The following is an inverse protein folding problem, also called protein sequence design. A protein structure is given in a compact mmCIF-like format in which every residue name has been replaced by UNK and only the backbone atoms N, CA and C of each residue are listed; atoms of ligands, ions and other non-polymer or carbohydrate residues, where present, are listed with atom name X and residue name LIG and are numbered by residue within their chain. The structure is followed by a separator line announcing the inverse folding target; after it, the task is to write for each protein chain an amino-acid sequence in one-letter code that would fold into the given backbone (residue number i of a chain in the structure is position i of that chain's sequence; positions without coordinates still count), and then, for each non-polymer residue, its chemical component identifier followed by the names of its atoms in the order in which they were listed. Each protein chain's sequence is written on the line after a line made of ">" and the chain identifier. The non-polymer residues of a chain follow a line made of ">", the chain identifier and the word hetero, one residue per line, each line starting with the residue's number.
data_IF_297422063482
#
_entry.id   IF_297422063482
#
_cell.length_a   1.000
_cell.length_b   1.000
_cell.length_c   1.000
_cell.angle_alpha   90.00
_cell.angle_beta   90.00
_cell.angle_gamma   90.00
#
_symmetry.space_group_name_H-M   'P 1'
#
loop_
_entity.id
_entity.type
_entity.pdbx_description
1 polymer ?
#
# COMPACT_ATOMS: atom_id res chain seq x y z
N UNK A 1 45.22 42.29 -29.28
CA UNK A 1 44.12 41.53 -30.14
C UNK A 1 45.04 39.91 -29.50
N UNK A 2 45.93 39.44 -29.46
CA UNK A 2 46.41 37.97 -28.50
C UNK A 2 45.77 38.07 -27.06
N UNK A 3 45.52 39.11 -26.56
CA UNK A 3 45.78 39.25 -24.97
C UNK A 3 44.12 39.11 -24.44
N UNK A 4 43.20 39.90 -25.65
CA UNK A 4 42.02 39.65 -25.49
C UNK A 4 41.29 38.62 -25.75
N UNK A 5 41.80 37.48 -26.79
CA UNK A 5 41.28 35.98 -26.94
C UNK A 5 41.51 35.14 -25.93
N UNK A 6 42.76 35.50 -25.03
CA UNK A 6 43.04 34.55 -23.97
C UNK A 6 42.10 34.73 -22.92
N UNK A 7 41.62 36.09 -22.72
CA UNK A 7 40.64 36.31 -21.48
C UNK A 7 38.73 35.90 -21.81
N UNK A 8 38.89 35.92 -22.72
CA UNK A 8 37.55 35.15 -23.75
C UNK A 8 37.27 33.81 -23.42
N UNK A 9 38.99 33.31 -23.85
CA UNK A 9 38.69 31.66 -23.55
C UNK A 9 38.96 31.33 -22.08
N UNK A 10 39.50 32.17 -21.08
CA UNK A 10 39.13 31.74 -19.99
C UNK A 10 37.73 32.25 -19.52
N UNK A 11 37.16 32.75 -20.07
CA UNK A 11 35.82 33.09 -19.44
C UNK A 11 34.90 32.76 -20.22
N UNK A 12 35.04 31.71 -21.01
CA UNK A 12 34.29 30.06 -21.98
C UNK A 12 34.39 29.31 -20.93
N UNK A 13 35.94 28.55 -20.56
CA UNK A 13 36.15 27.77 -19.69
C UNK A 13 35.76 27.70 -18.32
N UNK A 14 35.55 28.92 -18.08
CA UNK A 14 34.81 29.06 -16.55
C UNK A 14 33.45 29.03 -16.69
N UNK A 15 32.84 29.54 -17.67
CA UNK A 15 31.61 29.51 -17.94
C UNK A 15 30.68 28.08 -18.10
N UNK A 16 32.20 27.20 -18.49
CA UNK A 16 31.48 25.76 -18.62
C UNK A 16 31.77 24.60 -17.39
N UNK A 17 31.87 25.41 -15.93
CA UNK A 17 32.14 24.24 -15.15
C UNK A 17 30.76 24.68 -14.34
N UNK A 18 29.38 24.61 -14.72
CA UNK A 18 28.55 24.31 -13.49
C UNK A 18 28.67 23.35 -12.58
N UNK A 19 29.52 23.71 -11.38
CA UNK A 19 29.83 22.50 -10.38
C UNK A 19 28.94 22.02 -9.98
N UNK A 20 28.75 20.71 -9.96
CA UNK A 20 27.74 19.84 -9.05
C UNK A 20 27.83 20.25 -8.10
N UNK A 21 26.55 20.85 -6.81
CA UNK A 21 26.27 21.09 -5.95
C UNK A 21 25.56 19.98 -5.18
N UNK A 22 26.77 19.30 -4.63
CA UNK A 22 26.09 18.38 -3.80
C UNK A 22 26.28 18.76 -2.35
N UNK A 23 25.34 18.60 -1.23
CA UNK A 23 25.89 19.10 -0.18
C UNK A 23 25.46 18.23 1.13
N UNK A 24 26.29 18.12 1.72
CA UNK A 24 26.40 16.89 3.07
C UNK A 24 26.44 17.37 4.28
N UNK A 25 25.85 17.37 4.99
CA UNK A 25 26.24 17.25 6.78
C UNK A 25 25.89 16.43 7.21
N UNK A 26 26.42 16.08 8.49
CA UNK A 26 26.01 14.53 8.94
C UNK A 26 26.52 15.19 10.89
N UNK A 27 25.75 15.10 11.28
CA UNK A 27 26.07 15.03 12.78
C UNK A 27 25.86 13.70 13.67
N UNK A 28 26.97 13.50 14.36
CA UNK A 28 27.15 12.20 15.44
C UNK A 28 27.17 13.19 16.84
N UNK A 29 26.42 12.41 17.83
CA UNK A 29 26.67 11.88 19.31
C UNK A 29 26.33 10.94 19.56
N UNK A 30 27.20 10.26 20.37
CA UNK A 30 27.16 8.95 20.91
C UNK A 30 28.45 8.06 20.65
N UNK A 31 28.65 7.14 20.94
CA UNK A 31 29.65 6.03 21.15
C UNK A 31 29.66 5.23 19.59
N UNK A 32 30.89 4.75 18.75
CA UNK A 32 30.53 3.79 17.83
C UNK A 32 30.01 3.71 16.47
N UNK A 33 29.25 5.15 16.58
CA UNK A 33 28.40 5.37 15.25
C UNK A 33 28.95 5.46 14.02
N UNK A 34 28.51 4.73 13.22
CA UNK A 34 28.80 4.92 11.91
C UNK A 34 28.10 5.74 10.90
N UNK A 35 28.63 6.34 9.64
CA UNK A 35 27.50 7.18 8.49
C UNK A 35 28.74 6.97 7.19
N UNK A 36 28.11 7.21 6.39
CA UNK A 36 28.48 6.80 4.88
C UNK A 36 27.70 7.51 3.97
N UNK A 37 28.13 8.74 3.43
CA UNK A 37 27.11 9.03 2.38
C UNK A 37 28.28 9.43 1.18
N UNK A 38 27.17 9.34 0.10
CA UNK A 38 27.82 9.06 -1.15
C UNK A 38 26.98 9.62 -2.32
N UNK A 39 27.51 10.79 -2.88
CA UNK A 39 26.60 11.72 -3.81
C UNK A 39 28.09 11.53 -5.29
N UNK A 40 26.57 10.97 -6.01
CA UNK A 40 27.08 11.41 -7.45
C UNK A 40 26.72 12.00 -8.22
N UNK A 41 26.85 13.08 -9.34
CA UNK A 41 25.94 13.50 -9.57
C UNK A 41 25.83 15.03 -9.30
N UNK A 42 24.40 15.50 -9.50
CA UNK A 42 24.08 16.98 -9.51
C UNK A 42 23.08 17.41 -8.30
N UNK A 43 23.20 18.81 -7.70
CA UNK A 43 21.65 18.85 -6.88
C UNK A 43 21.69 18.41 -5.73
N UNK A 44 22.62 17.24 -5.79
CA UNK A 44 21.93 16.60 -4.29
C UNK A 44 22.14 17.14 -3.05
N UNK A 45 21.32 17.14 -1.98
CA UNK A 45 21.77 16.69 -0.22
C UNK A 45 21.08 16.22 0.34
N UNK A 46 22.44 16.04 1.30
CA UNK A 46 21.61 14.89 2.28
C UNK A 46 21.83 15.65 3.43
N UNK A 47 21.18 14.99 4.38
CA UNK A 47 20.89 15.70 5.83
C UNK A 47 21.37 14.13 6.95
N UNK A 48 22.32 14.13 8.18
CA UNK A 48 22.32 13.23 9.00
C UNK A 48 22.13 13.31 10.21
N UNK A 49 21.68 12.78 11.13
CA UNK A 49 21.87 13.07 12.77
C UNK A 49 21.59 12.29 13.24
N UNK A 50 22.63 11.25 13.99
CA UNK A 50 22.83 10.56 14.56
C UNK A 50 23.05 11.00 16.21
N UNK A 51 22.21 10.76 16.62
CA UNK A 51 21.95 11.46 18.27
C UNK A 51 21.61 10.57 19.60
N UNK A 52 22.84 10.77 19.98
CA UNK A 52 23.10 9.74 21.50
C UNK A 52 23.13 8.55 21.32
N UNK A 53 23.21 7.16 22.33
CA UNK A 53 23.49 6.07 22.10
C UNK A 53 24.80 5.32 21.43
N UNK A 54 25.11 4.21 21.31
CA UNK A 54 26.06 3.51 20.89
C UNK A 54 25.66 2.62 19.34
N UNK A 55 26.56 2.74 18.47
CA UNK A 55 26.34 1.63 17.20
C UNK A 55 25.26 1.73 16.29
N UNK A 56 24.96 3.40 16.20
CA UNK A 56 23.89 3.65 14.96
C UNK A 56 24.61 3.27 13.88
N UNK A 57 23.98 2.88 12.29
CA UNK A 57 24.61 2.85 11.20
C UNK A 57 23.50 4.05 10.45
N UNK A 58 23.84 4.30 9.52
CA UNK A 58 23.58 5.45 8.33
C UNK A 58 24.66 4.67 7.11
N UNK A 59 23.33 4.31 5.93
CA UNK A 59 24.19 4.49 4.63
C UNK A 59 23.30 5.27 3.62
N UNK A 60 23.82 6.05 3.05
CA UNK A 60 23.04 7.23 2.32
C UNK A 60 23.58 7.34 1.16
N UNK A 61 23.13 6.71 -0.03
CA UNK A 61 23.76 6.80 -1.70
C UNK A 61 22.99 7.38 -2.38
N UNK A 62 23.16 8.97 -3.07
CA UNK A 62 22.48 9.50 -3.93
C UNK A 62 23.21 9.38 -4.91
N UNK A 63 22.20 8.96 -6.44
CA UNK A 63 23.21 9.11 -7.79
C UNK A 63 21.90 9.65 -8.47
N UNK A 64 22.92 10.45 -9.55
CA UNK A 64 21.98 11.25 -10.57
C UNK A 64 22.30 11.59 -11.90
N UNK A 65 21.83 11.25 -12.82
CA UNK A 65 22.98 11.38 -14.09
C UNK A 65 22.07 12.96 -15.47
N UNK A 66 20.92 13.01 -14.19
CA UNK A 66 20.57 14.88 -14.98
C UNK A 66 20.14 15.56 -13.70
N UNK A 67 19.61 16.93 -14.12
CA UNK A 67 19.20 17.88 -12.92
C UNK A 67 18.64 18.06 -12.30
N UNK A 68 17.93 16.51 -11.69
CA UNK A 68 17.09 16.42 -10.64
C UNK A 68 17.59 16.59 -9.31
N UNK A 69 16.67 16.78 -8.39
CA UNK A 69 17.34 17.48 -6.58
C UNK A 69 16.49 15.98 -5.97
N UNK A 70 18.13 15.39 -5.29
CA UNK A 70 17.59 14.51 -4.79
C UNK A 70 17.95 14.63 -3.34
N UNK A 71 17.21 14.75 -2.47
CA UNK A 71 17.17 15.43 -0.74
C UNK A 71 16.89 14.51 -0.07
N UNK A 72 17.74 13.89 0.99
CA UNK A 72 17.97 12.78 2.31
C UNK A 72 17.76 13.42 3.40
N UNK A 73 16.74 12.76 4.11
CA UNK A 73 17.29 13.31 5.61
C UNK A 73 16.75 12.16 6.40
N UNK A 74 17.87 12.32 7.34
CA UNK A 74 17.68 10.93 8.12
C UNK A 74 18.23 11.11 9.64
N UNK A 75 17.53 10.38 10.51
CA UNK A 75 17.61 11.40 12.11
C UNK A 75 17.46 9.88 12.80
N UNK A 76 18.47 9.70 13.40
CA UNK A 76 18.60 8.27 14.24
C UNK A 76 18.92 8.87 15.83
N UNK A 77 17.70 8.38 16.51
CA UNK A 77 18.02 8.31 18.60
C UNK A 77 18.03 7.47 18.93
N UNK A 78 18.75 7.01 19.40
CA UNK A 78 18.90 5.60 20.21
C UNK A 78 19.93 4.75 20.13
N UNK A 79 19.68 3.74 20.22
CA UNK A 79 21.05 2.99 20.18
C UNK A 79 21.19 1.49 19.01
N UNK A 80 22.15 1.26 18.18
CA UNK A 80 21.70 -0.23 17.07
C UNK A 80 20.34 0.06 16.55
N UNK A 81 20.83 1.68 15.81
CA UNK A 81 19.19 1.58 15.01
C UNK A 81 20.27 1.85 13.21
N UNK A 82 19.86 0.89 12.22
CA UNK A 82 20.18 1.46 11.06
C UNK A 82 18.78 1.76 10.19
N UNK A 83 19.79 2.50 9.09
CA UNK A 83 19.22 3.23 8.07
C UNK A 83 20.35 3.13 7.03
N UNK A 84 19.46 2.84 5.78
CA UNK A 84 19.68 2.53 4.52
C UNK A 84 19.03 3.33 3.59
N UNK A 85 19.70 4.48 3.02
CA UNK A 85 18.74 5.13 1.71
C UNK A 85 19.57 5.13 0.30
N UNK A 86 18.48 4.24 -0.71
CA UNK A 86 19.54 4.63 -1.95
C UNK A 86 18.88 5.04 -2.63
N UNK A 87 18.65 6.35 -3.26
CA UNK A 87 18.04 7.42 -4.59
C UNK A 87 19.05 7.26 -5.59
N UNK A 88 18.58 6.65 -6.50
CA UNK A 88 19.10 6.36 -7.82
C UNK A 88 18.03 7.21 -9.22
N UNK A 89 18.15 8.00 -9.76
CA UNK A 89 18.10 7.89 -10.93
C UNK A 89 18.61 7.90 -12.21
N UNK A 90 18.04 7.11 -13.42
CA UNK A 90 18.78 5.92 -14.14
C UNK A 90 17.24 7.21 -15.26
N UNK A 91 17.78 7.68 -15.89
CA UNK A 91 17.64 8.13 -17.44
C UNK A 91 17.58 9.92 -17.59
N UNK A 92 17.39 10.21 -18.79
CA UNK A 92 17.06 11.42 -19.49
C UNK A 92 15.63 11.84 -19.14
N UNK A 93 15.66 11.90 -18.20
CA UNK A 93 14.20 13.64 -17.69
C UNK A 93 13.92 14.64 -18.67
N UNK A 94 13.08 13.76 -20.03
CA UNK A 94 13.04 15.00 -20.78
C UNK A 94 11.89 16.05 -20.28
N UNK A 95 11.14 15.88 -19.21
CA UNK A 95 10.38 16.87 -18.80
C UNK A 95 10.75 17.57 -17.43
N UNK A 96 11.58 18.29 -16.93
CA UNK A 96 12.11 18.64 -15.92
C UNK A 96 11.30 18.40 -14.67
N UNK A 97 12.41 18.67 -13.50
CA UNK A 97 12.58 18.67 -12.40
C UNK A 97 11.60 17.24 -11.58
N UNK A 98 12.28 16.22 -11.48
CA UNK A 98 12.62 15.24 -11.02
C UNK A 98 13.09 15.50 -9.49
N UNK A 99 11.58 15.67 -8.52
CA UNK A 99 12.49 15.92 -6.86
C UNK A 99 11.95 14.65 -6.34
N UNK A 100 13.46 13.46 -5.95
CA UNK A 100 13.15 12.80 -5.04
C UNK A 100 13.67 13.01 -3.36
N UNK A 101 12.32 12.96 -2.58
CA UNK A 101 12.64 13.64 -1.22
C UNK A 101 12.47 12.41 -0.13
N UNK A 102 13.22 11.51 0.43
CA UNK A 102 13.16 11.07 1.50
C UNK A 102 13.57 11.46 2.84
N UNK A 103 12.31 11.15 3.83
CA UNK A 103 12.21 11.54 4.92
C UNK A 103 12.40 10.11 6.15
N UNK A 104 13.43 10.17 6.98
CA UNK A 104 13.82 9.06 7.82
C UNK A 104 14.02 9.27 9.06
N UNK A 105 12.97 8.94 10.07
CA UNK A 105 13.16 9.26 11.73
C UNK A 105 12.85 8.08 12.39
N UNK A 106 14.26 7.66 13.43
CA UNK A 106 14.35 6.51 13.99
C UNK A 106 14.31 6.52 15.20
N UNK A 107 13.56 6.55 16.53
CA UNK A 107 13.53 6.55 17.77
C UNK A 107 13.13 5.60 18.91
N UNK A 108 14.12 5.09 19.48
CA UNK A 108 14.70 4.26 19.89
C UNK A 108 15.79 2.74 19.64
N UNK A 109 15.55 1.80 19.91
CA UNK A 109 16.89 1.16 19.78
C UNK A 109 16.63 0.08 18.86
N UNK A 110 17.70 -0.77 18.08
CA UNK A 110 17.76 -1.60 17.37
C UNK A 110 16.51 -1.57 15.73
N UNK A 111 15.93 -0.37 15.53
CA UNK A 111 15.24 -0.06 14.90
C UNK A 111 16.06 -0.12 12.64
N UNK A 112 15.47 -0.79 12.26
CA UNK A 112 16.16 -0.87 10.62
C UNK A 112 15.14 -0.38 9.66
N UNK A 113 15.50 0.39 8.92
CA UNK A 113 15.16 1.07 7.49
C UNK A 113 16.14 0.45 6.01
N UNK A 114 15.30 0.42 5.39
CA UNK A 114 15.72 0.46 4.04
C UNK A 114 14.09 1.15 3.17
N UNK A 115 15.52 2.49 2.22
CA UNK A 115 14.53 2.70 1.48
C UNK A 115 15.34 2.95 0.13
N UNK A 116 14.68 2.67 -0.55
CA UNK A 116 15.32 2.35 -2.04
C UNK A 116 14.02 2.90 -3.31
N UNK A 117 14.77 3.99 -3.63
CA UNK A 117 14.22 5.15 -5.19
C UNK A 117 14.83 4.22 -6.31
N UNK A 118 14.65 3.71 -6.64
CA UNK A 118 15.66 3.38 -8.74
C UNK A 118 14.67 3.69 -9.56
N UNK A 119 14.68 4.54 -11.06
CA UNK A 119 13.94 4.39 -11.53
C UNK A 119 14.14 6.21 -12.38
N UNK A 120 13.40 6.49 -13.70
CA UNK A 120 13.44 7.24 -13.74
C UNK A 120 12.24 8.50 -13.89
N UNK A 121 12.38 9.54 -13.33
CA UNK A 121 11.61 10.70 -13.25
C UNK A 121 10.46 11.08 -11.93
N UNK A 122 10.19 12.36 -11.67
CA UNK A 122 9.03 13.25 -11.05
C UNK A 122 8.82 12.69 -9.67
N UNK A 123 9.38 13.38 -8.99
CA UNK A 123 8.24 13.91 -7.44
C UNK A 123 8.12 12.44 -7.06
N UNK A 124 9.12 11.76 -6.14
CA UNK A 124 8.82 10.48 -5.17
C UNK A 124 9.07 11.33 -3.72
N UNK A 125 8.40 10.72 -3.15
CA UNK A 125 8.44 11.36 -1.56
C UNK A 125 8.21 10.02 -0.85
N UNK A 126 9.06 9.35 0.08
CA UNK A 126 9.13 8.50 1.08
C UNK A 126 9.03 9.07 2.64
N UNK A 127 8.54 9.25 2.91
CA UNK A 127 8.36 9.59 4.55
C UNK A 127 8.37 8.25 5.60
N UNK A 128 9.31 7.78 6.40
CA UNK A 128 9.22 7.21 7.59
C UNK A 128 9.11 7.28 8.62
N UNK A 129 8.48 7.21 9.68
CA UNK A 129 8.76 7.52 11.15
C UNK A 129 8.69 5.90 11.59
N UNK A 130 9.41 5.97 12.59
CA UNK A 130 9.62 4.50 13.71
C UNK A 130 10.20 4.51 15.26
N UNK A 131 8.91 4.51 15.88
CA UNK A 131 9.17 4.66 17.35
C UNK A 131 9.10 3.81 18.29
N UNK A 132 9.96 3.29 19.05
CA UNK A 132 9.69 1.99 19.86
C UNK A 132 11.26 1.10 19.34
N UNK A 133 10.93 0.16 19.54
CA UNK A 133 12.37 -0.74 19.95
C UNK A 133 12.41 -2.07 18.53
N UNK A 134 13.23 -2.25 17.95
CA UNK A 134 13.21 -3.47 16.97
C UNK A 134 12.32 -3.43 15.73
N UNK A 135 12.00 -2.48 15.51
CA UNK A 135 11.17 -2.12 14.10
C UNK A 135 11.85 -2.09 12.80
N UNK A 136 11.09 -2.76 11.91
CA UNK A 136 11.82 -3.40 10.67
C UNK A 136 11.15 -2.87 9.28
N UNK A 137 11.44 -1.53 8.68
CA UNK A 137 10.28 -1.11 7.38
C UNK A 137 11.84 -1.31 6.09
N UNK A 138 10.29 -1.47 5.28
CA UNK A 138 11.73 -1.56 3.32
C UNK A 138 10.43 -0.80 3.00
N UNK A 139 11.31 0.23 2.31
CA UNK A 139 10.61 1.00 0.96
C UNK A 139 11.15 1.10 -0.24
N UNK A 140 10.01 0.08 -1.04
CA UNK A 140 11.18 -0.06 -2.47
C UNK A 140 10.40 0.57 -3.89
N UNK A 141 10.52 1.49 -4.33
CA UNK A 141 10.31 2.45 -5.47
C UNK A 141 11.14 1.85 -6.68
N UNK A 142 10.39 1.31 -7.96
CA UNK A 142 11.44 1.30 -9.03
C UNK A 142 10.20 1.39 -10.20
N UNK A 143 10.76 2.91 -11.04
CA UNK A 143 10.51 3.03 -12.28
C UNK A 143 9.11 3.95 -11.41
N UNK A 144 8.21 4.81 -12.31
CA UNK A 144 7.19 5.54 -12.61
C UNK A 144 7.50 7.18 -12.14
N UNK A 145 6.17 7.53 -12.25
CA UNK A 145 6.07 9.08 -11.94
C UNK A 145 5.27 9.38 -10.85
N UNK A 146 5.72 10.33 -9.95
CA UNK A 146 5.14 10.90 -8.79
C UNK A 146 4.68 9.44 -7.98
N UNK A 147 5.20 8.82 -6.83
CA UNK A 147 5.04 8.04 -6.00
C UNK A 147 5.20 8.30 -4.44
N UNK A 148 4.25 8.11 -3.76
CA UNK A 148 4.02 8.59 -2.61
C UNK A 148 4.05 7.51 -1.52
N UNK A 149 4.69 7.21 -0.73
CA UNK A 149 4.92 6.25 0.33
C UNK A 149 5.11 6.96 1.68
N UNK A 150 4.26 6.29 2.63
CA UNK A 150 4.06 6.58 4.12
C UNK A 150 3.97 6.13 5.04
N UNK A 151 4.92 5.66 6.06
CA UNK A 151 4.82 4.51 7.13
C UNK A 151 4.92 5.35 8.06
N UNK A 152 4.36 4.75 9.41
CA UNK A 152 4.61 5.07 10.60
C UNK A 152 4.35 3.54 11.63
N UNK A 153 5.31 3.89 12.30
CA UNK A 153 5.52 2.73 13.67
C UNK A 153 5.55 3.14 14.83
N UNK A 154 4.64 2.58 15.61
CA UNK A 154 4.88 3.26 17.19
C UNK A 154 4.40 1.91 17.97
N UNK A 155 5.67 1.66 18.68
CA UNK A 155 5.85 0.55 19.68
C UNK A 155 6.97 -0.70 19.30
N UNK A 156 6.95 -1.71 19.64
CA UNK A 156 8.02 -2.72 18.84
C UNK A 156 7.65 -3.44 18.14
N UNK A 157 8.65 -4.13 17.56
CA UNK A 157 8.98 -5.41 16.67
C UNK A 157 7.96 -5.52 15.36
N UNK A 158 7.20 -4.38 15.26
CA UNK A 158 6.79 -3.90 13.94
C UNK A 158 7.41 -4.39 12.60
N UNK A 159 6.90 -4.68 11.53
CA UNK A 159 7.55 -5.00 10.22
C UNK A 159 6.29 -4.39 9.38
N UNK A 160 6.81 -3.53 8.76
CA UNK A 160 6.29 -2.98 7.02
C UNK A 160 7.43 -3.43 5.52
N UNK A 161 6.60 -3.68 4.53
CA UNK A 161 7.43 -3.53 3.40
C UNK A 161 6.22 -2.92 2.29
N UNK A 162 6.75 -1.86 1.78
CA UNK A 162 6.10 -1.37 0.59
C UNK A 162 7.15 -1.55 -0.86
N UNK A 163 6.07 -2.41 -1.82
CA UNK A 163 6.81 -2.02 -2.97
C UNK A 163 6.01 -1.33 -4.22
N UNK A 164 6.79 -0.52 -5.09
CA UNK A 164 5.61 -0.66 -5.89
C UNK A 164 7.09 -0.50 -7.27
N UNK A 165 6.62 -1.36 -8.02
CA UNK A 165 6.61 -1.33 -9.15
C UNK A 165 5.96 -1.05 -10.29
N UNK A 166 6.07 -0.06 -11.04
CA UNK A 166 5.63 0.77 -11.99
C UNK A 166 6.13 0.46 -13.98
N UNK A 167 4.94 0.08 -14.53
CA UNK A 167 5.45 -0.39 -15.60
C UNK A 167 5.49 1.00 -16.63
N UNK A 168 6.53 0.67 -17.63
CA UNK A 168 6.85 1.79 -18.57
C UNK A 168 5.56 2.92 -19.22
N UNK A 169 5.70 4.33 -18.56
CA UNK A 169 4.98 5.62 -19.35
C UNK A 169 4.96 5.65 -20.80
N UNK A 170 4.11 5.57 -21.21
CA UNK A 170 4.21 6.30 -23.14
C UNK A 170 2.97 7.63 -23.38
N UNK A 171 2.93 8.22 -22.61
CA UNK A 171 2.18 9.79 -23.05
C UNK A 171 2.08 10.58 -22.54
N UNK A 172 1.46 11.62 -23.06
CA UNK A 172 2.18 13.51 -22.86
C UNK A 172 1.16 13.98 -21.57
N UNK A 173 1.95 14.01 -20.77
CA UNK A 173 0.58 15.18 -19.82
C UNK A 173 -0.05 14.97 -18.74
N UNK A 174 -0.20 14.02 -17.97
CA UNK A 174 -1.08 13.34 -17.07
C UNK A 174 0.27 12.30 -15.93
N UNK A 175 0.25 12.37 -15.23
CA UNK A 175 1.03 11.77 -14.08
C UNK A 175 0.48 10.79 -13.16
N UNK A 176 0.25 9.52 -13.14
CA UNK A 176 -0.26 8.97 -12.28
C UNK A 176 0.58 8.59 -11.00
N UNK A 177 -0.45 9.10 -10.09
CA UNK A 177 0.00 9.62 -8.60
C UNK A 177 -0.10 8.03 -8.10
N UNK A 178 1.00 7.22 -7.66
CA UNK A 178 0.55 6.00 -6.29
C UNK A 178 0.89 6.80 -5.02
N UNK A 179 -0.20 6.03 -4.48
CA UNK A 179 -0.37 6.47 -2.65
C UNK A 179 -0.20 5.15 -2.11
N UNK A 180 0.75 4.76 -0.83
CA UNK A 180 0.75 3.95 -0.20
C UNK A 180 0.90 4.15 1.00
N UNK A 181 -0.17 3.70 2.21
CA UNK A 181 -0.08 4.56 3.78
C UNK A 181 0.34 2.92 4.62
N UNK A 182 1.29 3.63 5.32
CA UNK A 182 1.17 2.19 6.48
C UNK A 182 0.98 3.15 8.05
N UNK A 183 0.43 2.36 8.63
CA UNK A 183 0.42 2.89 10.00
C UNK A 183 0.09 1.88 11.01
N UNK A 184 0.89 1.41 11.48
CA UNK A 184 0.92 0.56 12.93
C UNK A 184 1.35 1.63 14.34
N UNK A 185 0.46 0.87 15.08
CA UNK A 185 0.36 1.34 16.55
C UNK A 185 -0.18 0.12 17.71
N UNK A 186 1.06 -0.53 17.85
CA UNK A 186 1.49 -1.50 18.97
C UNK A 186 2.67 -2.51 18.22
N UNK A 187 2.51 -3.59 18.91
CA UNK A 187 3.81 -4.63 19.18
C UNK A 187 3.34 -5.18 18.41
N UNK A 188 4.48 -5.76 17.35
CA UNK A 188 4.45 -7.09 16.53
C UNK A 188 3.32 -7.25 15.26
N UNK A 189 2.79 -5.93 14.45
CA UNK A 189 2.13 -6.28 13.79
C UNK A 189 2.94 -6.34 12.38
N UNK A 190 2.33 -6.00 11.48
CA UNK A 190 2.95 -6.55 10.29
C UNK A 190 2.42 -6.37 8.89
N UNK A 191 2.54 -5.56 8.01
CA UNK A 191 2.02 -5.12 6.88
C UNK A 191 2.81 -4.91 5.98
N UNK A 192 2.24 -5.56 4.08
CA UNK A 192 3.07 -5.66 3.40
C UNK A 192 1.91 -5.35 2.06
N UNK A 193 2.12 -4.02 1.14
CA UNK A 193 1.56 -3.81 0.33
C UNK A 193 2.63 -3.69 -0.87
N UNK A 194 1.95 -4.52 -1.90
CA UNK A 194 2.44 -4.51 -3.22
C UNK A 194 1.85 -3.72 -4.45
N UNK A 195 2.62 -2.92 -5.12
CA UNK A 195 1.79 -2.00 -5.89
C UNK A 195 2.29 -2.20 -7.16
N UNK A 196 1.93 -3.04 -8.41
CA UNK A 196 1.95 -2.92 -9.75
C UNK A 196 1.33 -2.54 -10.54
N UNK A 197 1.40 -0.51 -11.04
CA UNK A 197 1.13 0.28 -11.65
C UNK A 197 0.50 -0.14 -13.30
N UNK A 198 -0.20 0.02 -13.63
CA UNK A 198 -0.34 0.38 -15.16
C UNK A 198 -0.10 1.60 -16.23
N UNK A 199 0.26 1.87 -16.75
CA UNK A 199 0.56 3.02 -17.52
C UNK A 199 -0.20 4.18 -17.90
N UNK A 200 -1.22 4.55 -17.21
CA UNK A 200 -2.32 5.57 -17.34
C UNK A 200 -2.83 6.07 -16.60
N UNK A 201 -2.81 7.63 -15.84
CA UNK A 201 -4.14 8.09 -15.13
C UNK A 201 -3.93 8.14 -13.78
N UNK A 202 -4.37 7.01 -13.72
CA UNK A 202 -4.30 7.01 -11.47
C UNK A 202 -3.95 5.87 -11.38
N UNK A 203 -2.52 5.63 -10.60
CA UNK A 203 -2.23 4.65 -9.37
C UNK A 203 -2.81 4.08 -9.01
N UNK A 204 -3.07 3.27 -8.63
CA UNK A 204 -3.11 2.39 -7.70
C UNK A 204 -3.55 3.21 -5.68
N UNK A 205 -3.90 2.85 -5.04
CA UNK A 205 -3.96 3.62 -3.58
C UNK A 205 -4.17 2.26 -2.63
N UNK A 206 -3.46 1.94 -1.66
CA UNK A 206 -3.05 0.85 -0.62
C UNK A 206 -2.85 1.92 0.65
N UNK A 207 -3.99 1.49 1.61
CA UNK A 207 -3.83 2.50 2.95
C UNK A 207 -3.68 0.99 3.81
N UNK A 208 -3.16 0.66 5.19
CA UNK A 208 -3.16 -0.23 5.96
C UNK A 208 -2.96 1.10 7.13
N UNK A 209 -4.34 0.42 8.58
CA UNK A 209 -3.99 0.99 9.79
C UNK A 209 -4.41 -0.23 10.78
N UNK A 210 -3.26 -0.21 11.59
CA UNK A 210 -3.01 -1.52 12.37
C UNK A 210 -2.95 -0.70 14.04
N UNK A 211 -3.87 -1.08 15.01
CA UNK A 211 -3.85 -0.75 16.14
C UNK A 211 -4.45 -1.91 17.25
N UNK A 212 -3.38 -2.08 17.86
CA UNK A 212 -2.92 -3.41 19.00
C UNK A 212 -1.98 -4.51 18.69
N UNK A 213 -2.08 -5.43 18.56
CA UNK A 213 -0.95 -6.50 18.70
C UNK A 213 -0.72 -7.39 17.28
N UNK A 214 0.41 -8.06 17.06
CA UNK A 214 0.29 -9.00 16.37
C UNK A 214 -0.85 -9.46 15.23
N UNK A 215 -1.11 -7.80 14.91
CA UNK A 215 -2.27 -7.94 13.55
C UNK A 215 -1.32 -8.04 11.93
N UNK A 216 -1.92 -9.07 11.14
CA UNK A 216 -0.98 -9.16 9.76
C UNK A 216 -2.17 -8.90 8.69
N UNK A 217 -1.31 -7.86 7.89
CA UNK A 217 -2.52 -7.46 6.45
C UNK A 217 -1.06 -8.05 5.38
N UNK A 218 -2.16 -7.98 4.33
CA UNK A 218 -1.07 -8.15 2.83
C UNK A 218 -2.42 -7.69 2.02
N UNK A 219 -1.44 -6.56 1.44
CA UNK A 219 -2.53 -5.78 0.03
C UNK A 219 -1.63 -6.00 -0.97
N UNK A 220 -2.09 -6.46 -2.40
CA UNK A 220 -1.51 -7.27 -3.92
C UNK A 220 -2.55 -6.30 -4.69
N UNK A 221 -2.01 -4.89 -5.66
CA UNK A 221 -2.51 -4.59 -6.46
C UNK A 221 -1.99 -4.49 -7.50
N UNK A 222 -2.70 -5.21 -8.64
CA UNK A 222 -1.85 -5.08 -10.17
C UNK A 222 -3.19 -4.51 -10.97
N UNK A 223 -2.51 -3.73 -11.56
CA UNK A 223 -3.35 -2.92 -12.30
C UNK A 223 -3.25 -1.59 -11.78
N UNK A 224 -4.45 -0.50 -12.39
CA UNK A 224 -4.76 0.27 -12.48
C UNK A 224 -6.35 0.69 -12.12
N UNK A 225 -6.44 2.07 -11.12
CA UNK A 225 -7.22 2.00 -10.66
C UNK A 225 -8.07 1.44 -9.67
N UNK A 226 -7.43 0.60 -8.83
CA UNK A 226 -7.11 -0.16 -7.59
C UNK A 226 -7.39 0.52 -6.48
N UNK A 227 -8.20 0.72 -5.51
CA UNK A 227 -8.24 1.19 -4.07
C UNK A 227 -8.24 0.28 -3.30
N UNK A 228 -7.81 -0.25 -2.13
CA UNK A 228 -7.80 -0.98 -1.10
C UNK A 228 -7.45 -0.60 0.55
N UNK A 229 -8.19 -0.57 1.48
CA UNK A 229 -8.01 0.06 2.42
C UNK A 229 -8.44 -1.25 3.53
N UNK A 230 -7.38 -1.16 4.94
CA UNK A 230 -7.51 -2.38 5.84
C UNK A 230 -7.64 -1.56 6.72
N UNK A 231 -8.14 -1.81 7.69
CA UNK A 231 -7.89 -0.66 9.71
C UNK A 231 -8.50 -2.20 10.44
N UNK A 232 -7.51 -2.21 11.01
CA UNK A 232 -7.80 -3.42 11.93
C UNK A 232 -7.05 -2.64 13.36
N UNK A 233 -8.34 -3.07 14.44
CA UNK A 233 -8.89 -2.41 15.87
C UNK A 233 -8.54 -3.68 16.69
N UNK A 234 -7.59 -3.94 17.39
CA UNK A 234 -7.24 -5.26 18.44
C UNK A 234 -6.35 -6.00 18.01
N UNK A 235 -5.94 -7.49 18.20
CA UNK A 235 -5.26 -8.36 18.19
C UNK A 235 -5.12 -9.35 17.03
N UNK A 236 -4.57 -9.89 16.88
CA UNK A 236 -4.17 -11.01 15.78
C UNK A 236 -5.65 -11.15 14.69
N UNK A 237 -5.22 -10.06 14.23
CA UNK A 237 -6.16 -9.98 13.16
C UNK A 237 -5.61 -10.40 11.85
N UNK A 238 -6.48 -10.65 11.04
CA UNK A 238 -5.83 -10.89 9.51
C UNK A 238 -6.35 -9.95 8.53
N UNK A 239 -6.05 -9.67 7.59
CA UNK A 239 -6.65 -9.36 5.96
C UNK A 239 -5.78 -9.42 5.15
N UNK A 240 -6.34 -9.99 4.05
CA UNK A 240 -5.65 -9.91 2.90
C UNK A 240 -6.68 -9.63 1.45
N UNK A 241 -6.08 -8.49 0.87
CA UNK A 241 -6.87 -8.07 -0.27
C UNK A 241 -5.86 -8.04 -1.43
N UNK A 242 -6.15 -8.80 -2.66
CA UNK A 242 -5.90 -8.77 -3.86
C UNK A 242 -6.08 -8.68 -5.04
N UNK A 243 -6.02 -7.55 -5.68
CA UNK A 243 -6.95 -7.14 -6.82
C UNK A 243 -6.16 -6.90 -7.90
N UNK A 244 -6.52 -7.95 -9.02
CA UNK A 244 -5.97 -7.81 -10.38
C UNK A 244 -6.98 -7.00 -11.44
N UNK A 245 -6.47 -6.09 -12.48
CA UNK A 245 -7.30 -5.84 -13.45
C UNK A 245 -7.55 -4.37 -13.45
N UNK A 246 -7.94 -3.35 -14.21
CA UNK A 246 -8.03 -2.38 -14.51
C UNK A 246 -7.47 -1.84 -15.55
N UNK A 247 -8.14 -1.50 -16.71
CA UNK A 247 -7.57 -1.11 -17.76
C UNK A 247 -7.80 0.69 -18.04
N UNK A 248 -6.82 1.12 -18.94
CA UNK A 248 -6.40 2.47 -18.87
C UNK A 248 -7.25 3.52 -19.70
N UNK A 249 -8.70 3.36 -19.51
CA UNK A 249 -9.75 4.41 -19.67
C UNK A 249 -11.05 4.57 -19.06
N UNK A 250 -10.63 5.78 -17.48
CA UNK A 250 -11.51 6.66 -17.35
C UNK A 250 -12.20 6.06 -16.32
N UNK A 251 -12.91 5.92 -15.01
CA UNK A 251 -13.75 5.77 -14.20
C UNK A 251 -14.32 4.56 -13.48
N UNK A 252 -13.63 3.79 -13.58
CA UNK A 252 -14.17 2.28 -12.58
C UNK A 252 -13.06 1.86 -11.80
N UNK A 253 -12.73 2.24 -10.82
CA UNK A 253 -12.13 2.38 -9.62
C UNK A 253 -12.71 0.70 -8.68
N UNK A 254 -11.90 -0.20 -9.22
CA UNK A 254 -11.84 -1.88 -8.09
C UNK A 254 -11.73 -1.43 -6.51
N UNK A 255 -12.89 -1.61 -5.84
CA UNK A 255 -12.23 -1.01 -4.55
C UNK A 255 -12.46 -2.49 -3.62
N UNK A 256 -11.61 -2.45 -2.51
CA UNK A 256 -11.56 -3.51 -1.55
C UNK A 256 -11.50 -2.64 -0.20
N UNK A 257 -12.47 -3.14 0.68
CA UNK A 257 -12.66 -2.43 2.23
C UNK A 257 -12.28 -3.64 2.92
N UNK A 258 -11.51 -3.41 4.33
CA UNK A 258 -11.75 -4.88 4.91
C UNK A 258 -11.57 -3.85 6.48
N UNK A 259 -12.45 -4.15 7.69
CA UNK A 259 -12.61 -2.93 8.57
C UNK A 259 -12.73 -4.43 10.02
N UNK A 260 -12.39 -4.28 10.86
CA UNK A 260 -11.84 -5.73 11.52
C UNK A 260 -12.12 -4.74 13.01
N UNK A 261 -12.64 -4.77 14.23
CA UNK A 261 -12.81 -4.82 15.98
C UNK A 261 -12.74 -5.87 16.40
N UNK A 262 -11.59 -5.93 17.14
CA UNK A 262 -11.73 -7.16 18.32
C UNK A 262 -10.71 -8.24 17.86
N UNK A 263 -10.45 -9.25 18.12
CA UNK A 263 -9.57 -10.28 17.95
C UNK A 263 -9.46 -11.56 16.97
N UNK A 264 -8.91 -11.80 16.35
CA UNK A 264 -8.73 -12.99 15.62
C UNK A 264 -9.25 -12.53 14.90
N UNK A 265 -9.83 -11.78 13.98
CA UNK A 265 -10.68 -11.66 12.97
C UNK A 265 -10.21 -12.08 11.56
N UNK A 266 -11.17 -12.93 10.82
CA UNK A 266 -10.03 -12.56 9.42
C UNK A 266 -10.73 -12.20 7.86
N UNK A 267 -9.94 -11.69 6.66
CA UNK A 267 -10.78 -11.31 6.12
C UNK A 267 -10.02 -11.45 4.93
N UNK A 268 -11.03 -11.90 3.86
CA UNK A 268 -10.20 -11.79 2.44
C UNK A 268 -10.31 -11.55 1.25
N UNK A 269 -10.50 -10.56 0.42
CA UNK A 269 -11.05 -10.32 -0.22
C UNK A 269 -10.05 -10.27 -1.84
N UNK A 270 -10.81 -10.80 -2.81
CA UNK A 270 -9.85 -11.50 -3.98
C UNK A 270 -10.47 -10.89 -5.23
N UNK A 271 -10.61 -9.76 -6.24
CA UNK A 271 -11.17 -9.23 -6.98
C UNK A 271 -10.37 -9.41 -8.27
N UNK A 272 -10.75 -10.19 -9.18
CA UNK A 272 -10.73 -9.65 -10.64
C UNK A 272 -11.28 -9.51 -11.71
N UNK A 273 -10.80 -8.17 -12.52
CA UNK A 273 -11.73 -7.60 -13.25
C UNK A 273 -11.69 -7.51 -14.77
N UNK A 274 -12.06 -7.60 -15.79
CA UNK A 274 -11.69 -7.91 -16.94
C UNK A 274 -11.28 -6.39 -17.30
N UNK A 275 -10.63 -6.66 -18.38
CA UNK A 275 -10.37 -5.28 -19.15
C UNK A 275 -11.24 -4.45 -19.91
N UNK A 276 -12.53 -4.30 -19.09
CA UNK A 276 -14.21 -3.54 -19.54
C UNK A 276 -13.97 -2.31 -19.21
N UNK A 277 -14.40 -1.69 -19.92
CA UNK A 277 -14.73 0.27 -19.80
C UNK A 277 -15.69 0.58 -19.03
N UNK A 278 -16.11 -0.41 -17.79
CA UNK A 278 -17.18 0.61 -17.38
C UNK A 278 -16.70 0.04 -16.06
N UNK A 279 -18.05 0.36 -14.88
CA UNK A 279 -17.47 0.51 -13.86
C UNK A 279 -16.78 -0.22 -12.43
N UNK A 280 -15.95 -0.61 -11.99
CA UNK A 280 -15.10 -1.73 -11.05
C UNK A 280 -15.82 -2.32 -10.31
N UNK A 281 -15.31 -3.16 -9.67
CA UNK A 281 -15.82 -4.27 -8.58
C UNK A 281 -15.96 -3.58 -7.17
N UNK A 282 -17.05 -3.73 -6.30
CA UNK A 282 -16.19 -3.50 -5.51
C UNK A 282 -16.38 -4.87 -4.30
N UNK A 283 -15.88 -4.75 -2.91
CA UNK A 283 -15.75 -5.22 -1.95
C UNK A 283 -15.48 -4.47 -0.56
N UNK A 284 -16.46 -4.99 0.58
CA UNK A 284 -16.50 -4.51 1.61
C UNK A 284 -16.89 -5.63 2.71
N UNK A 285 -15.94 -5.62 3.84
CA UNK A 285 -16.16 -6.63 4.72
C UNK A 285 -15.50 -5.29 5.82
N UNK A 286 -16.90 -6.08 6.82
CA UNK A 286 -16.59 -5.47 8.39
C UNK A 286 -17.25 -6.20 9.16
N UNK A 287 -16.17 -6.73 10.22
CA UNK A 287 -16.24 -7.56 11.27
C UNK A 287 -15.84 -6.99 12.33
N UNK A 288 -16.79 -7.20 13.57
CA UNK A 288 -16.92 -6.29 15.11
C UNK A 288 -17.55 -7.83 16.02
N UNK A 289 -16.26 -8.02 16.73
CA UNK A 289 -16.32 -9.06 17.56
C UNK A 289 -15.16 -9.87 17.58
N UNK A 290 -15.18 -11.28 17.96
CA UNK A 290 -13.74 -12.24 17.86
C UNK A 290 -14.10 -12.83 16.79
N UNK A 291 -13.25 -14.02 16.31
CA UNK A 291 -12.95 -15.29 15.51
C UNK A 291 -13.58 -14.94 14.50
N UNK A 292 -14.34 -14.00 13.87
CA UNK A 292 -14.73 -14.03 12.80
C UNK A 292 -14.17 -14.20 11.34
N UNK A 293 -14.61 -14.32 10.61
CA UNK A 293 -14.48 -15.30 8.77
C UNK A 293 -15.23 -14.48 7.85
N UNK A 294 -14.67 -13.80 6.89
CA UNK A 294 -14.83 -13.29 5.70
C UNK A 294 -13.92 -13.38 4.72
N UNK A 295 -14.47 -14.28 2.85
CA UNK A 295 -14.38 -14.07 2.41
C UNK A 295 -14.92 -13.60 0.85
N UNK A 296 -14.47 -12.75 0.17
CA UNK A 296 -15.00 -12.84 -1.11
C UNK A 296 -14.32 -12.80 -2.38
N UNK A 297 -14.63 -13.55 -3.29
CA UNK A 297 -13.79 -13.94 -4.60
C UNK A 297 -15.27 -13.29 -5.45
N UNK A 298 -14.29 -12.17 -6.19
CA UNK A 298 -15.39 -11.75 -7.66
C UNK A 298 -14.61 -11.14 -8.22
N UNK A 299 -15.08 -12.48 -9.45
CA UNK A 299 -14.63 -12.57 -11.00
C UNK A 299 -15.61 -11.74 -12.33
N UNK A 300 -15.01 -11.03 -12.50
CA UNK A 300 -16.01 -9.83 -13.67
C UNK A 300 -16.04 -8.64 -12.91
N UNK A 301 -17.33 -7.60 -14.02
CA UNK A 301 -16.95 -6.33 -13.95
C UNK A 301 -18.35 -5.86 -12.86
N UNK A 302 -18.33 -4.89 -12.47
CA UNK A 302 -19.37 -4.43 -12.03
C UNK A 302 -19.66 -5.22 -10.82
N UNK A 303 -19.36 -6.26 -10.09
CA UNK A 303 -19.43 -6.96 -8.92
C UNK A 303 -19.83 -6.44 -7.34
N UNK A 304 -20.56 -6.75 -6.91
CA UNK A 304 -21.01 -5.47 -5.56
C UNK A 304 -21.09 -6.88 -4.21
N UNK A 305 -20.07 -6.73 -3.65
CA UNK A 305 -19.82 -7.85 -2.49
C UNK A 305 -19.86 -6.57 -1.26
N UNK A 306 -21.02 -7.18 -0.15
CA UNK A 306 -20.78 -6.56 1.24
C UNK A 306 -21.13 -7.75 1.88
N UNK A 307 -19.97 -7.72 3.02
CA UNK A 307 -20.25 -8.57 4.77
C UNK A 307 -20.05 -7.64 5.96
N UNK A 308 -21.14 -8.07 7.04
CA UNK A 308 -21.19 -7.28 7.76
C UNK A 308 -21.71 -8.27 8.99
N UNK A 309 -20.40 -8.53 9.61
CA UNK A 309 -20.57 -9.34 11.15
C UNK A 309 -20.49 -8.56 12.24
N UNK A 310 -21.17 -9.27 13.20
CA UNK A 310 -21.50 -8.95 14.64
C UNK A 310 -21.07 -9.79 15.33
N UNK A 311 -20.54 -10.00 16.32
CA UNK A 311 -20.91 -10.60 17.86
C UNK A 311 -19.51 -11.53 16.85
N UNK A 312 -19.13 -13.16 17.68
CA UNK A 312 -18.43 -14.00 17.40
C UNK A 312 -18.76 -15.29 16.72
N UNK A 313 -17.56 -15.88 16.08
CA UNK A 313 -17.51 -17.02 15.37
C UNK A 313 -17.89 -16.88 14.07
N UNK A 314 -18.67 -16.09 13.31
CA UNK A 314 -19.42 -15.87 12.50
C UNK A 314 -18.46 -16.26 11.30
N UNK A 315 -19.51 -16.90 10.02
CA UNK A 315 -18.41 -17.48 9.03
C UNK A 315 -19.23 -16.52 7.63
N UNK A 316 -18.97 -16.28 6.98
CA UNK A 316 -19.02 -15.91 5.21
C UNK A 316 -18.26 -16.00 4.27
N UNK A 317 -19.08 -16.61 3.25
CA UNK A 317 -18.31 -16.92 2.08
C UNK A 317 -18.96 -16.83 1.07
N UNK A 318 -18.29 -15.47 0.01
CA UNK A 318 -19.01 -15.25 -1.18
C UNK A 318 -18.40 -15.16 -2.08
N UNK A 319 -18.84 -15.71 -3.11
CA UNK A 319 -18.39 -15.75 -4.75
C UNK A 319 -19.13 -15.66 -5.77
N UNK A 320 -18.62 -14.70 -6.69
CA UNK A 320 -19.84 -14.15 -7.89
C UNK A 320 -18.54 -14.07 -8.67
N UNK A 321 -19.00 -15.03 -9.90
CA UNK A 321 -18.14 -14.92 -11.62
C UNK A 321 -19.89 -14.32 -12.29
N UNK A 322 -19.00 -13.46 -13.39
CA UNK A 322 -19.34 -13.05 -14.59
C UNK A 322 -19.99 -11.24 -14.01
N UNK A 323 -20.65 -10.60 -14.63
CA UNK A 323 -20.83 -9.22 -14.54
C UNK A 323 -22.06 -8.76 -13.57
N UNK A 324 -21.96 -7.45 -12.69
CA UNK A 324 -22.91 -6.84 -12.55
C UNK A 324 -23.35 -7.65 -11.12
N UNK A 325 -23.15 -8.80 -10.60
CA UNK A 325 -23.88 -9.23 -9.59
C UNK A 325 -23.74 -8.49 -7.91
N UNK A 326 -24.65 -8.50 -7.23
CA UNK A 326 -24.86 -7.95 -6.12
C UNK A 326 -25.42 -8.82 -5.04
N UNK A 327 -24.36 -9.04 -3.95
CA UNK A 327 -24.51 -9.59 -2.86
C UNK A 327 -24.21 -9.04 -1.26
N UNK A 328 -25.04 -9.04 -0.20
CA UNK A 328 -25.18 -8.52 0.89
C UNK A 328 -25.47 -9.23 1.86
N UNK A 329 -24.39 -9.96 3.02
CA UNK A 329 -24.36 -11.00 4.09
C UNK A 329 -24.54 -9.87 5.08
N UNK A 330 -25.54 -10.40 6.10
CA UNK A 330 -25.14 -9.80 7.28
C UNK A 330 -25.67 -10.32 8.45
N UNK A 331 -24.35 -11.06 9.26
CA UNK A 331 -24.72 -11.67 10.69
C UNK A 331 -24.41 -11.18 11.66
N UNK A 332 -25.44 -11.11 12.73
CA UNK A 332 -25.71 -10.90 13.84
C UNK A 332 -26.22 -11.79 15.04
N UNK A 333 -24.99 -12.41 15.48
CA UNK A 333 -25.39 -13.09 16.51
C UNK A 333 -24.05 -13.96 16.68
N UNK A 334 -23.84 -15.04 17.44
CA UNK A 334 -22.88 -15.59 17.26
C UNK A 334 -23.12 -17.59 16.11
N UNK A 335 -21.30 -17.81 15.72
CA UNK A 335 -21.74 -18.80 15.28
C UNK A 335 -22.25 -18.89 14.01
N UNK A 336 -23.22 -17.93 13.40
CA UNK A 336 -23.47 -18.25 12.03
C UNK A 336 -23.02 -18.20 10.68
N UNK A 337 -23.40 -19.11 9.81
CA UNK A 337 -22.91 -19.29 8.57
C UNK A 337 -23.58 -19.13 7.45
N UNK A 338 -23.10 -17.70 6.41
CA UNK A 338 -23.61 -17.87 5.07
C UNK A 338 -22.48 -18.31 3.40
N UNK A 339 -22.85 -19.30 3.39
CA UNK A 339 -22.50 -19.32 2.06
C UNK A 339 -23.03 -18.81 0.83
N UNK A 340 -22.85 -18.00 -0.07
CA UNK A 340 -23.03 -17.58 -0.96
C UNK A 340 -21.84 -17.98 -2.43
N UNK A 341 -22.91 -18.34 -3.92
CA UNK A 341 -22.53 -18.03 -4.68
C UNK A 341 -23.44 -17.95 -5.93
N UNK A 342 -22.73 -16.85 -6.73
CA UNK A 342 -23.55 -16.25 -8.31
C UNK A 342 -22.59 -16.16 -9.16
N UNK A 343 -22.99 -17.11 -9.73
CA UNK A 343 -22.64 -17.09 -11.40
C UNK A 343 -23.65 -16.89 -12.53
N UNK A 344 -23.34 -16.52 -13.86
CA UNK A 344 -24.10 -15.50 -14.20
C UNK A 344 -23.92 -14.16 -14.59
N UNK A 345 -24.56 -12.99 -15.41
CA UNK A 345 -24.49 -11.98 -14.73
C UNK A 345 -25.49 -11.59 -13.78
N UNK A 346 -25.86 -9.98 -13.02
CA UNK A 346 -26.80 -9.45 -12.69
C UNK A 346 -27.94 -10.40 -12.02
N UNK A 347 -27.17 -11.08 -11.02
CA UNK A 347 -27.95 -11.85 -9.75
C UNK A 347 -27.84 -10.69 -8.55
N UNK A 348 -28.90 -10.74 -7.56
CA UNK A 348 -28.94 -10.01 -6.77
C UNK A 348 -29.42 -11.21 -5.15
N UNK A 349 -28.60 -10.65 -4.36
CA UNK A 349 -28.33 -11.69 -3.50
C UNK A 349 -28.73 -10.65 -1.62
N UNK A 350 -29.32 -10.88 -1.22
CA UNK A 350 -29.51 -10.07 0.58
C UNK A 350 -29.43 -11.34 1.50
N UNK A 351 -28.67 -11.54 2.28
CA UNK A 351 -28.69 -13.06 3.36
C UNK A 351 -29.03 -11.96 4.66
N UNK A 352 -29.37 -12.51 5.43
CA UNK A 352 -29.92 -12.03 7.29
C UNK A 352 -29.73 -12.83 8.06
N UNK A 353 -28.77 -13.16 8.87
CA UNK A 353 -29.05 -13.74 9.83
C UNK A 353 -29.16 -13.30 11.37
N UNK A 354 -29.90 -13.17 12.53
CA UNK A 354 -30.43 -12.79 13.75
C UNK A 354 -30.46 -13.95 14.64
N UNK A 355 -29.44 -14.11 15.11
CA UNK A 355 -29.53 -14.78 16.59
C UNK A 355 -28.16 -15.97 16.60
N UNK A 356 -28.18 -17.10 16.81
CA UNK A 356 -27.22 -17.92 16.44
C UNK A 356 -26.81 -19.55 15.93
N UNK A 357 -25.90 -19.44 16.01
CA UNK A 357 -25.84 -21.06 15.15
C UNK A 357 -27.29 -21.14 13.90
N UNK A 358 -27.62 -20.22 13.33
CA UNK A 358 -28.29 -19.82 12.14
C UNK A 358 -26.88 -20.66 10.46
N UNK A 359 -27.77 -21.02 9.54
CA UNK A 359 -27.02 -21.57 8.25
C UNK A 359 -27.71 -21.05 7.18
N UNK A 360 -27.34 -20.76 6.22
CA UNK A 360 -27.76 -19.95 4.84
C UNK A 360 -26.61 -20.43 3.91
N UNK A 361 -27.01 -21.28 2.72
CA UNK A 361 -26.88 -21.50 1.62
C UNK A 361 -27.13 -20.99 0.72
N UNK A 362 -26.71 -20.44 -0.69
CA UNK A 362 -27.83 -19.40 -1.21
C UNK A 362 -26.91 -19.57 -2.77
N UNK A 363 -27.08 -20.42 -4.08
CA UNK A 363 -26.79 -20.51 -5.21
C UNK A 363 -27.73 -20.05 -6.23
N UNK A 364 -27.46 -18.68 -6.76
CA UNK A 364 -27.81 -18.72 -8.32
C UNK A 364 -26.94 -18.67 -9.71
N UNK A 365 -27.51 -19.36 -10.42
CA UNK A 365 -26.88 -20.21 -11.32
C UNK A 365 -27.70 -19.72 -12.54
N UNK A 366 -28.17 -18.98 -13.09
CA UNK A 366 -28.98 -18.75 -14.25
C UNK A 366 -28.97 -17.38 -15.09
N UNK A 367 -29.49 -17.66 -16.41
CA UNK A 367 -29.41 -16.45 -17.00
C UNK A 367 -30.74 -15.42 -17.21
N UNK A 368 -30.04 -13.94 -16.67
CA UNK A 368 -30.97 -13.33 -15.96
C UNK A 368 -32.05 -12.46 -14.61
N UNK A 369 -30.45 -12.15 -14.19
CA UNK A 369 -31.00 -11.58 -12.74
C UNK A 369 -31.93 -12.01 -11.61
N UNK A 370 -31.50 -13.44 -11.40
CA UNK A 370 -32.45 -14.19 -10.31
C UNK A 370 -31.79 -13.05 -9.00
N UNK A 371 -33.41 -12.68 -8.15
CA UNK A 371 -33.05 -12.35 -6.87
C UNK A 371 -33.89 -12.73 -6.07
N UNK A 372 -32.55 -12.46 -4.42
CA UNK A 372 -33.15 -13.77 -3.36
C UNK A 372 -33.02 -13.33 -2.05
N UNK A 373 -33.91 -12.75 -1.30
CA UNK A 373 -33.91 -12.49 0.05
C UNK A 373 -33.94 -13.55 1.00
N UNK A 374 -33.11 -13.67 1.59
CA UNK A 374 -33.14 -14.34 3.12
C UNK A 374 -33.15 -14.37 4.12
N UNK A 375 -33.88 -13.94 5.23
CA UNK A 375 -33.90 -13.55 6.68
C UNK A 375 -34.08 -14.69 7.64
N UNK A 376 -33.27 -15.21 8.17
CA UNK A 376 -33.16 -15.74 9.60
C UNK A 376 -33.12 -15.34 11.13
N UNK A 377 -33.96 -15.46 11.47
CA UNK A 377 -34.04 -14.75 13.25
C UNK A 377 -34.59 -15.99 14.22
N UNK A 378 -34.26 -16.19 15.59
CA UNK A 378 -33.36 -17.10 15.97
C UNK A 378 -32.40 -18.08 15.68
N UNK A 379 -32.78 -19.48 16.46
CA UNK A 379 -31.13 -19.88 16.61
C UNK A 379 -31.24 -21.34 15.69
N UNK A 380 -30.37 -21.79 15.06
CA UNK A 380 -30.61 -22.98 14.61
C UNK A 380 -31.41 -23.51 13.05
N UNK A 381 -31.46 -22.19 12.74
CA UNK A 381 -32.28 -21.87 11.24
C UNK A 381 -31.45 -22.13 9.88
N UNK A 382 -31.85 -23.16 9.21
CA UNK A 382 -31.13 -23.66 7.82
C UNK A 382 -31.96 -23.26 6.67
N UNK A 383 -31.59 -22.92 6.06
CA UNK A 383 -31.94 -22.26 4.40
C UNK A 383 -30.90 -22.54 3.51
N UNK A 384 -31.60 -23.28 1.92
CA UNK A 384 -31.16 -23.61 1.06
C UNK A 384 -31.53 -23.04 0.18
N UNK A 385 -31.51 -21.93 -0.35
CA UNK A 385 -31.86 -21.24 -1.80
C UNK A 385 -30.87 -21.22 -2.63
N UNK A 386 -31.55 -22.43 -3.64
CA UNK A 386 -31.01 -22.71 -4.85
C UNK A 386 -31.97 -21.65 -6.58
N UNK A 387 -31.38 -20.99 -7.30
CA UNK A 387 -32.06 -20.58 -8.24
C UNK A 387 -31.61 -20.40 -9.58
N UNK A 388 -31.86 -20.67 -10.58
CA UNK A 388 -31.53 -21.31 -11.67
C UNK A 388 -31.94 -20.59 -13.31
#
# INVERSE_FOLDING_TARGET
>A
MKKMFFIMVAILFAASFSFAQNNSTLTQTGNNSSANITQTGFSQTSTALQNGGNSNSLSVVQSNQDYATQNSNVTQTGSGNVASVYQNEVGKGNLGYANQTVVLEQVGDNNQMSQIENGDNNGRHEQTLQQGNANIGYQNIQGGYTNNLTAQQIGDNNYFSQTITNGVFAGIGVYPTNEIGVYQNGNGNSAIQNMQGGSNWNGPQAEVSQKGNSNQTSQNLNGQDNWASINETGNSNLAYQTMNGGNANMSSWNSAISTQTGNSNQSFQNLSTSTSLTKGTQSSITQTGNNNYANTNQVGDQNIATINQTLDGNFAELSQSADGNLASFIQNGYSNTINGSQTMGLNNATASQVGNNNSINLTQAGIGGNSSITMQTGNGNVANIIQH
#
